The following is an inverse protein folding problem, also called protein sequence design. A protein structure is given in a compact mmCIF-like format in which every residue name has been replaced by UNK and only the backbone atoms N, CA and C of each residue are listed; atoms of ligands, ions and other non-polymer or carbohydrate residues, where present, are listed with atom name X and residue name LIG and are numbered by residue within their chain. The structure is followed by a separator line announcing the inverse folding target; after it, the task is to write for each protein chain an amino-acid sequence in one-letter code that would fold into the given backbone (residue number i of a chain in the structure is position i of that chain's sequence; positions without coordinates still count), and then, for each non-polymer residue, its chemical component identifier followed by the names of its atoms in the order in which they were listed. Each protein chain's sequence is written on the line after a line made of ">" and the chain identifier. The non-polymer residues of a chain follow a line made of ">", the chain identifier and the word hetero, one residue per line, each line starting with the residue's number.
data_IF_884618960106
#
_entry.id   IF_884618960106
#
_cell.length_a   1.000
_cell.length_b   1.000
_cell.length_c   1.000
_cell.angle_alpha   90.00
_cell.angle_beta   90.00
_cell.angle_gamma   90.00
#
_symmetry.space_group_name_H-M   'P 1'
#
loop_
_entity.id
_entity.type
_entity.pdbx_description
1 polymer ?
#
# COMPACT_ATOMS: atom_id res chain seq x y z
N UNK A 1 13.40 19.20 -23.96
CA UNK A 1 12.14 19.11 -23.75
C UNK A 1 11.36 18.19 -22.49
N UNK A 2 10.21 18.83 -22.30
CA UNK A 2 9.92 18.72 -20.80
C UNK A 2 9.63 17.30 -20.44
N UNK A 3 9.63 16.49 -19.39
CA UNK A 3 9.54 14.86 -19.89
C UNK A 3 8.64 14.73 -18.83
N UNK A 4 7.45 14.21 -18.96
CA UNK A 4 6.32 13.66 -17.57
C UNK A 4 6.20 12.53 -17.26
N UNK A 5 6.50 11.77 -16.16
CA UNK A 5 6.51 10.67 -15.49
C UNK A 5 5.87 10.58 -14.59
N UNK A 6 4.95 9.12 -14.36
CA UNK A 6 4.39 8.95 -13.65
C UNK A 6 4.64 7.54 -13.10
N UNK A 7 5.06 7.16 -11.93
CA UNK A 7 5.14 5.82 -11.51
C UNK A 7 4.32 5.22 -10.73
N UNK A 8 3.43 4.59 -10.83
CA UNK A 8 2.65 3.47 -10.62
C UNK A 8 2.79 2.57 -9.17
N UNK A 9 4.23 2.46 -9.35
CA UNK A 9 4.36 1.87 -7.68
C UNK A 9 5.91 2.00 -7.28
N UNK A 10 5.91 2.50 -6.22
CA UNK A 10 6.69 2.72 -6.03
C UNK A 10 7.69 2.50 -4.35
N UNK A 11 8.90 1.54 -3.99
CA UNK A 11 8.69 0.77 -2.30
C UNK A 11 9.64 1.98 -1.75
N UNK A 12 10.04 3.41 -2.31
CA UNK A 12 11.20 3.90 -1.67
C UNK A 12 10.49 4.62 0.36
N UNK A 13 9.34 4.69 0.12
CA UNK A 13 8.69 5.26 1.49
C UNK A 13 8.76 3.93 2.31
N UNK A 14 8.77 2.88 1.98
CA UNK A 14 8.61 1.86 2.90
C UNK A 14 10.27 1.37 3.20
N UNK A 15 10.82 1.47 2.05
CA UNK A 15 12.13 1.24 2.75
C UNK A 15 13.08 2.14 3.25
N UNK A 16 12.65 3.42 3.38
CA UNK A 16 12.98 4.56 4.33
C UNK A 16 12.66 4.02 6.06
N UNK A 17 11.55 3.28 5.66
CA UNK A 17 10.65 3.52 7.27
C UNK A 17 11.63 2.17 7.74
N UNK A 18 12.36 1.23 6.71
CA UNK A 18 13.10 0.11 7.40
C UNK A 18 14.34 0.70 7.93
N UNK A 19 14.70 1.46 7.64
CA UNK A 19 16.31 2.49 7.69
C UNK A 19 17.37 2.42 6.83
N UNK A 20 16.76 1.87 5.42
CA UNK A 20 17.47 2.17 4.23
C UNK A 20 17.65 3.35 4.30
N UNK A 21 19.49 3.95 4.16
CA UNK A 21 19.37 5.41 4.38
C UNK A 21 20.01 4.98 2.39
N UNK A 22 20.05 6.50 1.35
CA UNK A 22 20.19 6.84 0.59
C UNK A 22 19.10 6.12 -0.47
N UNK A 23 18.10 6.22 -0.32
CA UNK A 23 16.96 6.37 -1.34
C UNK A 23 16.69 7.35 -1.43
N UNK A 24 16.30 8.57 -2.58
CA UNK A 24 16.19 9.88 -2.80
C UNK A 24 14.75 9.27 -2.96
N UNK A 25 14.00 10.28 -2.55
CA UNK A 25 12.25 10.05 -3.06
C UNK A 25 12.25 11.40 -4.31
N UNK A 26 13.53 12.22 -4.46
CA UNK A 26 13.61 13.07 -5.50
C UNK A 26 14.62 11.95 -6.37
N UNK A 27 14.68 11.50 -7.71
CA UNK A 27 16.14 11.36 -8.23
C UNK A 27 16.40 12.06 -9.13
N UNK A 28 17.08 12.86 -9.12
CA UNK A 28 17.91 13.38 -11.14
C UNK A 28 17.45 14.59 -11.45
N UNK A 29 16.68 15.30 -11.41
CA UNK A 29 16.30 16.84 -11.10
C UNK A 29 16.26 16.48 -13.35
N UNK A 30 15.69 15.21 -13.90
CA UNK A 30 15.92 14.79 -15.16
C UNK A 30 14.07 15.04 -15.73
N UNK A 31 13.34 14.92 -14.24
CA UNK A 31 11.89 14.95 -14.53
C UNK A 31 11.67 16.44 -14.22
N UNK A 32 10.67 17.04 -15.11
CA UNK A 32 9.85 18.51 -14.74
C UNK A 32 8.20 18.30 -14.11
N UNK A 33 8.12 16.95 -14.43
CA UNK A 33 6.43 16.79 -13.67
C UNK A 33 7.16 15.33 -12.95
N UNK A 34 6.66 15.14 -11.79
CA UNK A 34 6.66 13.82 -11.66
C UNK A 34 5.26 13.65 -10.62
N UNK A 35 4.87 12.19 -10.81
CA UNK A 35 3.54 11.72 -9.85
C UNK A 35 4.13 10.36 -9.61
N UNK A 36 3.97 9.85 -8.24
CA UNK A 36 4.50 8.58 -7.88
C UNK A 36 3.41 8.23 -7.10
N UNK A 37 3.14 6.72 -7.28
CA UNK A 37 2.55 6.29 -6.14
C UNK A 37 3.77 5.66 -5.34
N UNK A 38 3.39 5.29 -4.05
CA UNK A 38 4.15 5.22 -2.88
C UNK A 38 3.27 3.86 -1.94
N UNK A 39 4.23 2.52 -2.35
CA UNK A 39 3.36 1.21 -1.86
C UNK A 39 4.14 1.07 -0.18
N UNK A 40 3.02 0.88 0.47
CA UNK A 40 3.61 0.36 1.64
C UNK A 40 2.88 -1.41 1.77
N UNK A 41 4.16 -1.85 1.48
CA UNK A 41 3.72 -3.81 1.47
C UNK A 41 4.12 -4.29 2.69
N UNK A 42 3.10 -5.54 2.92
CA UNK A 42 3.59 -6.45 3.97
C UNK A 42 4.80 -6.93 4.04
N UNK A 43 5.29 -6.47 5.56
CA UNK A 43 6.42 -7.62 5.76
C UNK A 43 6.10 -8.53 7.08
N UNK A 44 6.14 -10.19 6.08
CA UNK A 44 5.61 -10.85 7.17
C UNK A 44 6.75 -11.28 8.02
N UNK A 45 7.40 -10.45 8.50
CA UNK A 45 8.33 -10.40 9.78
C UNK A 45 7.78 -10.52 11.04
N UNK A 46 6.33 -9.32 10.45
CA UNK A 46 6.52 -8.53 11.34
C UNK A 46 4.40 -8.56 11.86
N UNK A 47 3.99 -8.75 13.09
CA UNK A 47 2.48 -8.83 13.53
C UNK A 47 1.41 -7.78 12.25
N UNK A 48 0.13 -8.32 12.36
CA UNK A 48 -0.45 -7.07 11.92
C UNK A 48 -0.78 -6.14 12.48
N UNK A 49 -0.43 -6.13 13.78
CA UNK A 49 -0.45 -4.72 14.68
C UNK A 49 0.70 -3.51 13.96
N UNK A 50 1.86 -4.20 14.07
CA UNK A 50 3.32 -3.94 13.81
C UNK A 50 3.10 -3.16 12.46
N UNK A 51 2.16 -3.58 11.37
CA UNK A 51 2.58 -3.58 9.95
C UNK A 51 1.29 -2.32 10.20
N UNK A 52 0.21 -2.56 10.64
CA UNK A 52 -0.63 -1.42 10.73
C UNK A 52 -0.24 -0.06 11.21
N UNK A 53 0.80 0.04 12.53
CA UNK A 53 1.01 0.74 12.67
C UNK A 53 2.26 1.41 11.85
N UNK A 54 3.00 0.71 11.03
CA UNK A 54 3.70 1.13 10.16
C UNK A 54 3.31 1.75 9.46
N UNK A 55 2.35 1.38 9.05
CA UNK A 55 1.26 1.88 7.59
C UNK A 55 1.46 3.52 7.80
N UNK A 56 0.96 3.98 8.99
CA UNK A 56 0.90 5.21 9.39
C UNK A 56 2.13 5.73 10.08
N UNK A 57 3.01 5.21 10.43
CA UNK A 57 4.38 5.87 9.94
C UNK A 57 4.97 6.49 8.62
N UNK A 58 4.90 5.31 7.72
CA UNK A 58 4.96 5.58 6.57
C UNK A 58 4.60 6.77 5.94
N UNK A 59 2.98 6.49 5.76
CA UNK A 59 2.09 7.71 5.50
C UNK A 59 2.54 8.85 6.01
N UNK A 60 2.92 9.34 7.63
CA UNK A 60 3.67 10.33 7.82
C UNK A 60 5.15 10.77 6.78
N UNK A 61 5.60 10.30 6.01
CA UNK A 61 6.89 10.22 5.19
C UNK A 61 6.52 10.57 4.24
N UNK A 62 5.15 10.74 3.64
CA UNK A 62 5.20 11.13 2.42
C UNK A 62 5.22 12.35 1.75
N UNK A 63 5.80 12.50 0.64
CA UNK A 63 6.13 13.85 0.10
C UNK A 63 5.26 14.47 -0.71
N UNK A 64 5.32 15.83 -0.61
CA UNK A 64 4.01 16.30 -0.77
C UNK A 64 3.65 15.92 -2.38
N UNK A 65 2.87 16.07 -3.14
CA UNK A 65 1.80 15.50 -4.18
C UNK A 65 2.32 14.04 -4.47
N UNK A 66 2.64 13.32 -3.64
CA UNK A 66 3.13 11.32 -3.57
C UNK A 66 1.80 11.29 -3.34
N UNK A 67 1.52 9.92 -3.79
CA UNK A 67 0.10 9.01 -3.62
C UNK A 67 0.65 7.82 -2.75
N UNK A 68 -0.19 7.39 -1.96
CA UNK A 68 -0.15 6.30 -1.39
C UNK A 68 -0.74 5.11 -1.31
N UNK A 69 -0.48 3.52 -1.47
CA UNK A 69 -0.78 3.15 -1.63
C UNK A 69 -0.62 1.30 -0.82
N UNK A 70 -1.42 0.74 -0.73
CA UNK A 70 -0.98 -0.86 0.14
C UNK A 70 -1.12 -1.69 -0.55
N UNK A 71 0.04 -2.65 -0.65
CA UNK A 71 0.38 -3.98 -1.30
C UNK A 71 0.98 -4.99 -0.32
N UNK A 72 -0.60 -5.93 0.43
CA UNK A 72 -0.98 -6.57 1.14
C UNK A 72 -1.68 -6.25 2.10
N UNK A 73 -2.96 -7.25 2.00
CA UNK A 73 -4.13 -6.70 3.19
C UNK A 73 -3.49 -7.41 4.64
N UNK A 74 -2.10 -7.59 5.16
CA UNK A 74 -1.97 -8.15 6.28
C UNK A 74 -2.08 -7.39 7.29
N UNK A 75 -1.73 -6.26 7.28
CA UNK A 75 -2.01 -4.99 8.22
C UNK A 75 -3.26 -5.05 9.02
N UNK A 76 -4.63 -5.85 7.80
CA UNK A 76 -6.05 -5.63 8.37
C UNK A 76 -6.06 -6.01 9.37
N UNK A 77 -5.08 -7.74 9.99
CA UNK A 77 -5.41 -8.58 10.88
C UNK A 77 -7.02 -9.07 10.80
N UNK A 78 -7.97 -8.92 10.02
CA UNK A 78 -8.93 -9.58 10.21
C UNK A 78 -9.97 -8.39 10.83
N UNK A 79 -9.88 -7.04 10.84
CA UNK A 79 -10.23 -6.09 11.23
C UNK A 79 -10.71 -5.19 10.84
N UNK A 80 -11.98 -4.71 9.65
CA UNK A 80 -12.35 -4.38 8.82
C UNK A 80 -12.50 -2.48 9.13
N UNK A 81 -12.15 -2.35 10.89
CA UNK A 81 -12.50 -1.11 11.35
C UNK A 81 -10.91 -0.27 10.81
N UNK A 82 -10.19 -1.29 10.69
CA UNK A 82 -8.52 -0.76 10.83
C UNK A 82 -8.85 -0.02 8.81
N UNK A 83 -9.52 -0.93 7.89
CA UNK A 83 -9.63 -0.44 6.61
C UNK A 83 -10.26 1.06 7.10
N UNK A 84 -11.14 1.37 7.55
CA UNK A 84 -11.87 2.64 7.45
C UNK A 84 -10.83 3.86 7.92
N UNK A 85 -9.95 3.43 8.54
CA UNK A 85 -8.32 4.20 9.36
C UNK A 85 -7.52 4.29 8.42
N UNK A 86 -7.05 3.13 7.33
CA UNK A 86 -6.72 3.50 6.08
C UNK A 86 -7.12 4.22 5.34
N UNK A 87 -8.25 4.23 4.52
CA UNK A 87 -9.15 5.16 3.75
C UNK A 87 -9.51 6.43 3.94
N UNK A 88 -8.91 6.93 5.45
CA UNK A 88 -8.99 8.33 5.46
C UNK A 88 -7.47 8.73 4.90
N UNK A 89 -6.43 8.06 4.85
CA UNK A 89 -5.25 8.56 4.41
C UNK A 89 -5.68 8.81 2.62
N UNK A 90 -6.50 8.35 2.48
CA UNK A 90 -6.66 8.96 0.88
C UNK A 90 -5.59 7.81 0.05
N UNK A 91 -5.73 6.33 0.47
CA UNK A 91 -4.80 5.66 -0.27
C UNK A 91 -5.87 5.52 -1.85
N UNK A 92 -4.65 5.51 -2.87
CA UNK A 92 -5.00 5.38 -4.41
C UNK A 92 -5.76 3.57 -5.00
N UNK A 93 -4.66 2.56 -4.34
CA UNK A 93 -5.05 1.19 -4.57
C UNK A 93 -5.24 0.56 -3.54
N UNK A 94 -5.01 -0.99 -3.02
CA UNK A 94 -5.21 -1.49 -2.29
C UNK A 94 -5.08 -3.42 -2.90
N UNK A 95 -3.65 -3.54 -2.94
CA UNK A 95 -3.84 -5.02 -3.63
C UNK A 95 -3.99 -6.20 -2.38
N UNK A 96 -4.84 -6.68 -1.99
CA UNK A 96 -5.48 -7.27 -0.99
C UNK A 96 -4.64 -8.67 -0.64
N UNK A 97 -3.99 -9.63 -1.55
CA UNK A 97 -3.14 -10.65 -1.48
C UNK A 97 -2.28 -10.06 -1.94
N UNK A 98 -0.73 -10.11 -1.54
CA UNK A 98 0.48 -10.24 -2.02
C UNK A 98 0.93 -11.45 -2.55
N UNK A 99 2.02 -12.18 -1.48
CA UNK A 99 2.64 -13.43 -1.87
C UNK A 99 2.21 -14.62 -1.10
N UNK A 100 1.86 -14.39 0.34
CA UNK A 100 1.26 -15.24 0.87
C UNK A 100 -0.07 -14.89 1.39
N UNK A 101 -0.99 -16.42 1.85
CA UNK A 101 -2.32 -15.81 2.02
C UNK A 101 -2.46 -15.02 2.87
N UNK A 102 -3.78 -14.89 3.34
CA UNK A 102 -3.49 -13.48 4.50
C UNK A 102 -5.37 -13.73 5.03
N UNK A 103 -5.93 -12.71 6.19
CA UNK A 103 -7.50 -12.79 6.13
C UNK A 103 -8.49 -12.57 5.48
N UNK A 104 -7.92 -11.65 3.73
CA UNK A 104 -8.90 -11.75 2.98
C UNK A 104 -8.97 -13.14 2.00
N UNK A 105 -7.81 -13.81 1.54
CA UNK A 105 -8.25 -14.81 0.47
C UNK A 105 -6.38 -15.31 0.27
N UNK A 106 -6.65 -16.71 -0.52
CA UNK A 106 -5.45 -17.19 -0.97
C UNK A 106 -4.24 -16.55 -2.06
N UNK A 107 -3.27 -17.15 -2.10
CA UNK A 107 -2.13 -16.71 -2.78
C UNK A 107 -2.33 -17.32 -3.86
N UNK A 108 -1.43 -16.09 -5.08
CA UNK A 108 -1.25 -16.44 -6.63
C UNK A 108 -1.50 -18.03 -6.45
N UNK A 109 -0.50 -18.88 -6.10
CA UNK A 109 -0.23 -20.45 -5.71
C UNK A 109 -1.05 -21.54 -5.15
N UNK A 110 -2.11 -20.80 -4.57
CA UNK A 110 -3.27 -21.69 -4.16
C UNK A 110 -4.87 -21.61 -5.22
N UNK A 111 -5.73 -22.20 -4.57
CA UNK A 111 -7.07 -22.54 -5.00
C UNK A 111 -8.18 -21.55 -4.38
N UNK A 112 -7.41 -20.67 -3.35
CA UNK A 112 -8.24 -20.45 -2.07
C UNK A 112 -8.48 -18.82 -2.88
N UNK A 113 -10.23 -18.70 -2.68
CA UNK A 113 -10.45 -17.20 -3.79
C UNK A 113 -10.41 -16.54 -2.52
N UNK A 114 -11.07 -15.14 -2.34
CA UNK A 114 -11.38 -14.28 -1.74
C UNK A 114 -12.24 -15.00 -0.61
N UNK A 115 -12.36 -14.57 0.60
CA UNK A 115 -12.77 -14.81 1.91
C UNK A 115 -14.12 -13.98 2.12
N UNK A 116 -15.02 -14.42 3.13
CA UNK A 116 -16.32 -13.30 3.29
C UNK A 116 -15.30 -12.55 3.69
N UNK A 117 -14.68 -11.83 4.61
CA UNK A 117 -14.01 -11.05 5.10
C UNK A 117 -13.11 -10.15 3.86
N UNK A 118 -12.41 -10.85 3.10
CA UNK A 118 -11.88 -10.21 1.65
C UNK A 118 -13.19 -9.88 1.00
N UNK A 119 -14.30 -10.35 0.70
CA UNK A 119 -15.47 -9.62 -0.22
C UNK A 119 -15.96 -8.36 0.69
N UNK A 120 -16.28 -8.27 1.74
CA UNK A 120 -16.31 -7.31 2.79
C UNK A 120 -15.02 -6.09 2.45
N UNK A 121 -13.99 -6.29 2.06
CA UNK A 121 -12.96 -5.49 2.35
C UNK A 121 -13.39 -4.80 0.80
N UNK A 122 -13.44 -5.71 -0.56
CA UNK A 122 -13.41 -4.80 -1.77
C UNK A 122 -14.61 -4.90 -2.07
N UNK A 123 -15.39 -4.72 -1.13
CA UNK A 123 -16.89 -3.82 -1.55
C UNK A 123 -16.48 -2.34 -0.55
N UNK A 124 -15.84 -2.35 0.53
CA UNK A 124 -15.89 -1.52 1.20
C UNK A 124 -14.45 -0.50 0.21
N UNK A 125 -13.59 -0.81 -0.33
CA UNK A 125 -12.96 -0.52 -1.45
C UNK A 125 -13.13 -0.08 -2.43
N UNK A 126 -13.87 -0.59 -3.16
CA UNK A 126 -14.84 -0.04 -4.21
C UNK A 126 -15.87 1.22 -4.15
N UNK A 127 -16.45 1.30 -2.68
CA UNK A 127 -17.64 2.06 -2.35
C UNK A 127 -16.74 3.47 -1.94
N UNK A 128 -15.63 3.77 -1.56
CA UNK A 128 -14.27 4.55 -1.52
C UNK A 128 -13.48 5.17 -2.68
N UNK A 129 -13.46 4.33 -4.09
CA UNK A 129 -13.20 4.51 -5.26
C UNK A 129 -11.90 4.46 -5.25
N UNK A 130 -11.39 3.22 -4.42
CA UNK A 130 -10.26 2.51 -3.95
C UNK A 130 -9.70 1.81 -5.19
N UNK A 131 -8.87 1.37 -6.04
CA UNK A 131 -8.50 0.45 -6.91
C UNK A 131 -8.39 -1.11 -6.44
N UNK A 132 -9.11 -1.70 -6.75
CA UNK A 132 -8.32 -3.02 -5.95
C UNK A 132 -7.53 -3.67 -7.10
N UNK A 133 -6.04 -4.52 -6.66
CA UNK A 133 -5.23 -4.42 -7.47
C UNK A 133 -4.74 -5.86 -7.30
#
# INVERSE_FOLDING_TARGET
>A
MSLSYFDLHCDTLHERLLGHSGLHLDRDGKWTKRKQIYAVWSDFSKSPDEQYENFFKAASLLPEGGMLAVEGGDLLGGDINRLDAILREGIVYFTPVWRDENEIGGAWNTDVGLTDFGREVVKALAAHGVAVD
#
